data_IF_939496344457
#
_entry.id   IF_939496344457
#
_cell.length_a   1.000
_cell.length_b   1.000
_cell.length_c   1.000
_cell.angle_alpha   90.00
_cell.angle_beta   90.00
_cell.angle_gamma   90.00
#
_symmetry.space_group_name_H-M   'P 1'
#
loop_
_entity.id
_entity.type
_entity.pdbx_description
1 polymer ?
#
# COMPACT_ATOMS: atom_id res chain seq x y z
N UNK A 1 -11.87 2.13 -5.19
CA UNK A 1 -12.55 1.64 -3.93
C UNK A 1 -13.24 3.12 -3.36
N UNK A 2 -14.38 2.78 -2.78
CA UNK A 2 -15.52 3.31 -2.39
C UNK A 2 -15.18 3.61 -0.78
N UNK A 3 -15.17 4.69 -0.59
CA UNK A 3 -14.77 5.23 1.14
C UNK A 3 -16.14 5.79 1.01
N UNK A 4 -17.05 4.68 1.88
CA UNK A 4 -18.43 4.93 2.75
C UNK A 4 -17.81 5.85 3.81
N UNK A 5 -18.65 7.04 3.83
CA UNK A 5 -18.30 8.12 4.68
C UNK A 5 -19.44 7.41 6.33
N UNK A 6 -18.87 7.03 7.52
CA UNK A 6 -20.05 6.79 8.70
C UNK A 6 -20.04 8.25 9.53
N UNK A 7 -21.06 9.08 9.92
CA UNK A 7 -21.36 9.57 11.32
C UNK A 7 -22.97 10.86 10.54
N UNK A 8 -23.59 10.22 11.24
CA UNK A 8 -24.36 11.74 12.16
C UNK A 8 -25.48 10.93 12.54
N UNK A 9 -25.88 9.78 14.01
CA UNK A 9 -26.84 9.86 13.85
C UNK A 9 -26.52 10.62 15.53
N UNK A 10 -27.41 11.85 15.31
CA UNK A 10 -27.81 12.39 16.59
C UNK A 10 -29.01 12.35 16.87
N UNK A 11 -29.39 11.26 17.85
CA UNK A 11 -30.86 11.16 18.45
C UNK A 11 -31.20 12.05 19.07
N UNK A 12 -32.12 13.21 19.25
CA UNK A 12 -32.29 14.07 20.06
C UNK A 12 -33.17 12.85 21.38
N UNK A 13 -32.31 13.52 22.43
CA UNK A 13 -33.21 13.06 23.75
C UNK A 13 -33.95 13.70 24.23
N UNK A 14 -35.38 13.04 23.71
CA UNK A 14 -36.81 13.18 24.40
C UNK A 14 -36.27 13.76 25.92
N UNK A 15 -37.03 15.37 25.84
CA UNK A 15 -36.91 16.33 27.22
C UNK A 15 -38.60 15.01 27.92
N UNK A 16 -38.49 13.90 28.87
CA UNK A 16 -39.22 13.67 29.46
C UNK A 16 -40.07 14.63 30.83
N UNK A 17 -40.94 14.29 30.67
CA UNK A 17 -42.25 14.84 31.77
C UNK A 17 -42.37 14.65 32.95
N UNK A 18 -41.11 15.25 33.91
CA UNK A 18 -41.22 15.94 35.30
C UNK A 18 -42.30 17.11 35.77
N UNK A 19 -43.08 17.53 35.54
CA UNK A 19 -43.70 18.63 36.01
C UNK A 19 -45.49 17.92 36.51
N UNK A 20 -44.70 18.13 37.50
CA UNK A 20 -46.30 18.31 39.16
C UNK A 20 -45.83 17.16 39.84
N UNK A 21 -44.88 17.05 40.78
CA UNK A 21 -45.17 16.29 42.55
C UNK A 21 -45.43 16.95 43.18
N UNK A 22 -46.63 17.31 43.81
CA UNK A 22 -47.03 17.79 44.54
C UNK A 22 -47.19 16.64 45.83
N UNK A 23 -45.82 16.53 46.73
CA UNK A 23 -46.03 16.09 47.75
C UNK A 23 -46.75 16.80 48.91
N UNK A 24 -47.74 16.25 49.12
CA UNK A 24 -48.76 16.14 50.48
C UNK A 24 -48.20 15.92 51.38
N UNK A 25 -48.17 16.92 52.25
CA UNK A 25 -46.70 16.37 53.87
C UNK A 25 -47.97 15.49 54.58
N UNK A 26 -48.39 14.95 54.78
CA UNK A 26 -49.10 14.34 56.09
C UNK A 26 -48.41 14.17 57.04
N UNK A 27 -49.26 13.97 58.43
CA UNK A 27 -48.52 13.84 59.28
C UNK A 27 -47.80 12.17 60.03
N UNK A 28 -46.79 12.03 59.49
CA UNK A 28 -45.80 10.75 59.26
C UNK A 28 -45.66 10.74 60.92
N UNK A 29 -46.58 9.31 61.45
CA UNK A 29 -45.73 8.50 62.48
C UNK A 29 -44.29 8.37 62.56
N UNK A 30 -43.71 8.91 62.93
CA UNK A 30 -42.03 8.97 62.97
C UNK A 30 -41.92 7.34 62.89
N UNK A 31 -41.46 6.42 61.99
CA UNK A 31 -40.73 4.88 62.17
C UNK A 31 -39.57 5.48 61.89
N UNK A 32 -38.59 4.57 63.07
CA UNK A 32 -37.56 4.62 63.65
C UNK A 32 -37.21 3.64 62.09
N UNK A 33 -35.44 4.63 61.51
CA UNK A 33 -34.96 4.86 60.72
C UNK A 33 -34.59 3.07 59.87
N UNK A 34 -34.86 2.33 59.35
CA UNK A 34 -34.40 0.90 58.92
C UNK A 34 -33.17 0.78 58.79
N UNK A 35 -32.33 0.05 59.18
CA UNK A 35 -30.46 -0.19 59.28
C UNK A 35 -30.55 -0.80 57.72
N UNK A 36 -29.57 -0.31 56.69
CA UNK A 36 -29.09 -0.77 55.34
C UNK A 36 -29.03 -2.15 55.35
N UNK A 37 -29.40 -2.89 53.92
CA UNK A 37 -29.37 -4.37 54.13
C UNK A 37 -28.20 -4.20 53.30
N UNK A 38 -27.05 -5.17 53.69
CA UNK A 38 -25.83 -5.16 53.22
C UNK A 38 -25.81 -6.62 52.44
N UNK A 39 -25.23 -6.72 51.11
CA UNK A 39 -25.28 -7.95 50.38
C UNK A 39 -24.18 -8.56 51.31
N UNK A 40 -24.19 -10.43 51.22
CA UNK A 40 -23.94 -11.33 52.13
C UNK A 40 -21.90 -11.03 52.13
N UNK A 41 -21.67 -10.45 51.04
CA UNK A 41 -20.06 -10.20 50.36
C UNK A 41 -19.77 -9.08 51.66
N UNK A 42 -19.74 -8.08 51.54
CA UNK A 42 -19.61 -6.74 51.92
C UNK A 42 -20.18 -6.91 53.69
N UNK A 43 -21.29 -8.09 54.13
CA UNK A 43 -21.46 -8.34 55.48
C UNK A 43 -19.71 -8.68 56.35
N UNK A 44 -19.02 -9.56 55.73
CA UNK A 44 -18.11 -10.33 56.13
C UNK A 44 -16.86 -9.18 56.50
N UNK A 45 -16.79 -7.85 55.85
CA UNK A 45 -15.93 -6.95 56.52
C UNK A 45 -16.34 -5.85 57.00
N UNK A 46 -17.78 -5.37 56.78
CA UNK A 46 -18.05 -4.12 57.03
C UNK A 46 -19.28 -4.38 58.35
N UNK A 47 -19.03 -4.15 59.53
CA UNK A 47 -20.08 -4.30 60.59
C UNK A 47 -21.31 -3.42 60.68
N UNK A 48 -22.28 -3.80 60.86
CA UNK A 48 -23.32 -3.03 60.25
C UNK A 48 -23.60 -2.10 62.01
N UNK A 49 -23.82 -0.68 61.79
CA UNK A 49 -23.49 0.27 62.63
C UNK A 49 -25.02 -0.08 63.84
N UNK A 50 -24.45 0.03 65.25
CA UNK A 50 -25.84 -0.20 66.37
C UNK A 50 -27.25 0.59 65.67
N UNK A 51 -28.45 0.08 65.79
CA UNK A 51 -29.51 1.19 65.66
C UNK A 51 -29.65 2.01 66.90
N UNK A 52 -29.98 3.51 66.49
CA UNK A 52 -30.13 4.04 67.18
C UNK A 52 -31.21 3.63 68.30
N UNK A 53 -31.31 3.86 69.66
CA UNK A 53 -31.90 3.67 70.70
C UNK A 53 -32.99 5.40 70.72
N UNK A 54 -32.82 6.72 70.57
CA UNK A 54 -32.90 7.41 70.82
C UNK A 54 -34.00 8.29 69.40
N UNK A 55 -35.10 8.50 69.58
CA UNK A 55 -35.95 9.20 68.59
C UNK A 55 -35.96 10.88 69.33
N UNK A 56 -35.38 11.97 68.65
CA UNK A 56 -35.13 11.58 67.29
C UNK A 56 -33.25 11.16 67.53
N UNK A 57 -32.52 10.36 66.73
CA UNK A 57 -31.26 9.73 66.66
C UNK A 57 -30.36 11.14 66.94
N UNK A 58 -29.43 10.58 68.35
CA UNK A 58 -28.49 11.57 68.65
C UNK A 58 -27.36 12.11 67.57
N UNK A 59 -26.67 13.11 67.32
CA UNK A 59 -25.38 12.95 66.86
C UNK A 59 -24.74 11.81 67.15
N UNK A 60 -24.44 11.27 68.05
CA UNK A 60 -23.15 10.38 67.95
C UNK A 60 -23.74 8.79 67.49
N UNK A 61 -24.58 8.85 66.41
CA UNK A 61 -25.56 7.77 65.98
C UNK A 61 -25.06 7.85 64.70
N UNK A 62 -25.02 9.61 64.07
CA UNK A 62 -25.06 10.00 62.84
C UNK A 62 -23.34 9.38 62.94
N UNK A 63 -21.99 10.14 63.65
CA UNK A 63 -21.11 9.70 63.48
C UNK A 63 -20.79 8.71 63.18
N UNK A 64 -21.33 7.57 63.62
CA UNK A 64 -21.02 6.11 63.39
C UNK A 64 -21.59 5.40 62.38
N UNK A 65 -22.97 6.35 62.07
CA UNK A 65 -23.28 5.90 60.66
C UNK A 65 -22.16 6.34 59.76
N UNK A 66 -21.42 7.64 59.88
CA UNK A 66 -20.19 7.87 58.65
C UNK A 66 -19.05 7.26 59.39
N UNK A 67 -18.91 6.42 59.97
CA UNK A 67 -17.54 5.85 60.12
C UNK A 67 -18.06 4.60 59.51
N UNK A 68 -19.20 4.02 59.33
CA UNK A 68 -19.42 2.88 58.38
C UNK A 68 -19.33 2.97 57.18
N UNK A 69 -19.48 4.17 56.39
CA UNK A 69 -19.75 4.53 54.96
C UNK A 69 -18.46 4.27 54.56
N UNK A 70 -17.36 5.07 55.63
CA UNK A 70 -16.18 5.83 55.21
C UNK A 70 -15.48 3.88 55.30
N UNK A 71 -15.28 2.80 56.03
CA UNK A 71 -15.41 1.40 55.50
C UNK A 71 -15.89 1.05 54.75
N UNK A 72 -17.15 1.17 54.29
CA UNK A 72 -17.24 0.51 53.36
C UNK A 72 -16.68 1.25 51.74
N UNK A 73 -16.72 2.51 52.00
CA UNK A 73 -15.66 3.00 50.89
C UNK A 73 -14.30 2.82 50.47
N UNK A 74 -13.70 2.00 51.52
CA UNK A 74 -12.74 1.51 51.65
C UNK A 74 -12.68 0.03 51.02
N UNK A 75 -13.99 -0.28 51.63
CA UNK A 75 -14.19 -1.59 50.73
C UNK A 75 -14.07 -1.89 49.33
N UNK A 76 -14.95 -0.87 48.89
CA UNK A 76 -15.74 -0.83 47.66
C UNK A 76 -14.57 -0.06 46.62
N UNK A 77 -13.83 0.74 47.10
CA UNK A 77 -12.10 0.80 46.07
C UNK A 77 -11.57 -0.53 45.83
N UNK A 78 -11.68 -1.44 47.27
CA UNK A 78 -10.80 -2.99 47.01
C UNK A 78 -11.44 -3.91 46.09
N UNK A 79 -12.86 -3.47 45.57
CA UNK A 79 -13.46 -4.02 44.83
C UNK A 79 -14.27 -5.44 45.95
N UNK A 80 -14.56 -5.35 46.93
CA UNK A 80 -15.21 -6.18 48.12
C UNK A 80 -16.41 -5.98 48.15
N UNK A 81 -16.92 -4.60 47.98
CA UNK A 81 -18.08 -4.18 48.33
C UNK A 81 -19.25 -4.09 47.31
N UNK A 82 -20.22 -4.14 46.43
CA UNK A 82 -20.79 -3.71 45.11
C UNK A 82 -21.85 -2.23 45.81
N UNK A 83 -21.39 -1.19 44.17
CA UNK A 83 -21.93 -0.12 44.48
C UNK A 83 -23.58 0.03 44.85
N UNK A 84 -24.58 -1.24 45.07
CA UNK A 84 -25.39 -1.23 45.53
C UNK A 84 -25.45 -0.92 47.26
N UNK A 85 -24.68 -1.60 47.74
CA UNK A 85 -24.17 -1.46 48.83
C UNK A 85 -24.14 -0.06 49.89
N UNK A 86 -23.08 0.77 49.12
CA UNK A 86 -22.67 2.15 49.69
C UNK A 86 -24.05 2.82 48.67
N UNK A 87 -24.64 2.68 47.97
CA UNK A 87 -25.53 3.17 47.50
C UNK A 87 -26.79 3.30 49.16
N UNK A 88 -27.33 2.21 49.46
CA UNK A 88 -28.48 1.98 50.68
C UNK A 88 -27.34 3.01 52.08
N UNK A 89 -26.34 2.69 52.44
CA UNK A 89 -25.65 3.27 53.01
C UNK A 89 -25.36 4.47 53.19
N UNK A 90 -25.38 5.07 52.23
CA UNK A 90 -25.37 6.82 51.82
C UNK A 90 -27.38 7.16 51.90
N UNK A 91 -27.98 6.35 51.55
CA UNK A 91 -29.47 6.87 51.82
C UNK A 91 -29.73 6.67 52.99
N UNK A 92 -29.13 5.49 54.28
CA UNK A 92 -29.35 5.19 55.30
C UNK A 92 -29.24 6.67 55.98
N UNK A 93 -27.74 7.07 56.23
CA UNK A 93 -26.79 8.39 56.05
C UNK A 93 -27.92 9.34 56.00
N UNK A 94 -28.36 9.53 54.77
CA UNK A 94 -29.38 10.68 54.86
C UNK A 94 -30.45 10.96 55.36
N UNK A 95 -31.54 9.29 55.66
CA UNK A 95 -32.26 9.24 56.78
C UNK A 95 -32.36 10.15 57.98
N UNK A 96 -30.90 9.27 58.40
CA UNK A 96 -30.77 9.62 59.71
C UNK A 96 -30.57 10.61 60.25
N UNK A 97 -29.91 11.70 59.20
CA UNK A 97 -29.09 13.20 59.47
C UNK A 97 -30.54 13.83 59.59
N UNK A 98 -31.46 13.24 58.63
CA UNK A 98 -33.14 13.92 58.41
C UNK A 98 -34.01 14.13 59.78
N UNK A 99 -33.88 12.94 60.30
CA UNK A 99 -34.87 12.41 61.47
C UNK A 99 -33.81 13.10 62.92
N UNK A 100 -32.95 13.46 62.84
CA UNK A 100 -32.06 13.83 64.08
C UNK A 100 -32.36 15.50 63.95
N UNK A 101 -32.07 16.09 62.74
CA UNK A 101 -32.53 17.33 62.47
C UNK A 101 -34.18 17.72 62.30
N UNK A 102 -35.18 16.79 63.08
CA UNK A 102 -36.50 16.90 63.04
C UNK A 102 -37.12 17.21 61.62
N UNK A 103 -36.84 17.01 60.51
CA UNK A 103 -36.90 17.58 58.92
C UNK A 103 -37.01 18.43 58.28
N UNK A 104 -36.79 19.78 59.44
CA UNK A 104 -36.02 20.70 59.15
C UNK A 104 -34.61 21.03 58.73
N UNK A 105 -34.13 20.48 57.09
CA UNK A 105 -33.16 20.43 56.63
C UNK A 105 -32.60 21.85 57.29
N UNK A 106 -31.32 22.76 58.24
CA UNK A 106 -31.01 23.79 57.95
C UNK A 106 -30.82 24.44 56.69
N UNK A 107 -31.07 25.77 56.50
CA UNK A 107 -31.29 26.20 55.11
C UNK A 107 -29.89 26.79 54.93
N UNK A 108 -28.92 26.27 55.82
CA UNK A 108 -27.15 26.46 55.72
C UNK A 108 -26.92 25.50 54.47
N UNK A 109 -27.75 24.56 55.08
CA UNK A 109 -27.15 23.28 53.71
C UNK A 109 -27.93 23.82 52.29
N UNK A 110 -28.79 23.89 52.11
CA UNK A 110 -29.07 24.40 50.66
C UNK A 110 -28.58 25.40 50.38
N UNK A 111 -27.86 26.65 51.27
CA UNK A 111 -26.99 27.57 50.35
C UNK A 111 -25.20 27.46 49.97
N UNK A 112 -25.08 26.06 50.84
CA UNK A 112 -23.69 25.64 50.78
C UNK A 112 -23.82 24.83 49.21
N UNK A 113 -24.75 23.56 49.25
CA UNK A 113 -25.05 22.90 48.02
C UNK A 113 -24.82 23.86 46.74
N UNK A 114 -25.87 24.61 46.99
CA UNK A 114 -26.36 25.71 45.73
C UNK A 114 -24.92 26.59 45.26
N UNK A 115 -24.03 26.75 45.77
CA UNK A 115 -22.89 27.79 46.40
C UNK A 115 -21.61 26.55 45.74
N UNK A 116 -21.69 25.23 46.19
CA UNK A 116 -20.69 23.81 45.43
C UNK A 116 -21.20 24.16 43.46
N UNK A 117 -22.51 23.87 43.63
CA UNK A 117 -23.11 23.93 42.18
C UNK A 117 -23.02 25.16 41.33
N UNK A 118 -22.77 26.22 41.43
CA UNK A 118 -22.52 27.22 41.00
C UNK A 118 -21.45 27.05 40.80
N UNK A 119 -20.31 26.69 41.29
CA UNK A 119 -18.94 26.73 41.42
C UNK A 119 -18.69 25.58 40.49
N UNK A 120 -19.10 24.87 40.52
CA UNK A 120 -19.18 23.05 39.97
C UNK A 120 -18.93 24.00 38.21
N UNK A 121 -20.43 24.24 37.74
CA UNK A 121 -21.00 24.66 36.84
C UNK A 121 -20.08 25.95 36.42
N UNK A 122 -19.42 26.84 36.91
CA UNK A 122 -18.61 27.74 36.61
C UNK A 122 -17.18 27.02 36.06
N UNK A 123 -16.72 25.88 36.44
CA UNK A 123 -15.41 25.47 36.78
C UNK A 123 -16.13 24.43 34.93
N UNK A 124 -17.40 23.81 34.92
CA UNK A 124 -17.07 22.83 34.05
C UNK A 124 -17.19 23.71 32.61
N UNK A 125 -17.81 25.24 32.91
CA UNK A 125 -18.42 25.76 31.54
C UNK A 125 -16.34 26.66 31.01
N UNK A 126 -15.82 26.76 31.92
CA UNK A 126 -14.69 27.34 31.74
C UNK A 126 -13.73 25.96 31.27
N UNK A 127 -14.05 25.19 31.55
CA UNK A 127 -13.36 23.86 31.08
C UNK A 127 -13.93 23.17 29.55
N UNK A 128 -14.99 23.17 29.69
CA UNK A 128 -15.71 23.33 27.75
C UNK A 128 -15.03 24.30 27.06
N UNK A 129 -14.86 25.29 27.86
CA UNK A 129 -14.26 26.64 26.69
C UNK A 129 -12.60 26.52 26.39
N UNK A 130 -11.95 26.08 27.21
CA UNK A 130 -10.64 25.66 27.19
C UNK A 130 -10.38 24.15 26.17
N UNK A 131 -11.42 23.16 26.19
CA UNK A 131 -11.21 22.00 25.11
C UNK A 131 -11.68 22.18 23.73
N UNK A 132 -12.42 23.66 23.73
CA UNK A 132 -13.29 24.11 22.59
C UNK A 132 -12.13 24.56 21.95
N UNK A 133 -11.36 25.66 22.62
CA UNK A 133 -10.07 26.29 22.04
C UNK A 133 -9.06 25.50 21.70
N UNK A 134 -8.77 24.59 22.52
CA UNK A 134 -7.91 23.40 22.46
C UNK A 134 -7.76 22.79 21.03
N UNK A 135 -8.88 22.37 20.73
CA UNK A 135 -9.54 21.35 19.50
C UNK A 135 -9.64 22.22 18.28
N UNK A 136 -10.06 23.64 18.27
CA UNK A 136 -9.60 24.33 16.97
C UNK A 136 -8.44 24.86 16.45
N UNK A 137 -7.62 25.04 17.64
CA UNK A 137 -5.98 25.29 17.39
C UNK A 137 -5.12 23.87 16.80
N UNK A 138 -5.83 22.76 17.52
CA UNK A 138 -5.48 21.34 17.22
C UNK A 138 -5.71 21.56 15.73
N UNK A 139 -7.17 21.06 15.53
CA UNK A 139 -7.65 21.23 13.79
C UNK A 139 -7.25 22.79 12.97
N UNK A 140 -6.35 23.50 13.55
CA UNK A 140 -5.98 24.69 12.53
C UNK A 140 -4.42 24.24 12.47
N UNK A 141 -3.86 23.91 13.30
CA UNK A 141 -2.25 22.97 12.76
C UNK A 141 -2.62 22.32 12.39
N UNK A 142 -3.11 21.16 12.47
CA UNK A 142 -3.47 19.72 11.30
C UNK A 142 -3.65 20.08 9.71
N UNK A 143 -4.67 21.06 9.82
CA UNK A 143 -4.99 21.13 8.61
C UNK A 143 -3.34 22.33 7.99
N UNK A 144 -3.14 22.95 8.31
CA UNK A 144 -1.57 23.39 7.97
C UNK A 144 -0.64 22.67 7.90
N UNK A 145 -0.38 21.46 8.42
CA UNK A 145 -0.13 20.38 8.29
C UNK A 145 0.51 20.17 7.06
N UNK A 146 -1.32 19.80 6.91
CA UNK A 146 -1.97 18.66 5.63
C UNK A 146 -1.59 19.25 4.20
N UNK A 147 -1.88 21.30 4.56
CA UNK A 147 -1.70 22.32 3.25
C UNK A 147 0.15 22.17 3.09
N UNK A 148 0.64 22.13 3.72
CA UNK A 148 2.09 22.48 3.53
C UNK A 148 2.21 20.90 2.54
N UNK A 149 2.01 19.26 3.61
CA UNK A 149 2.18 18.12 2.62
C UNK A 149 2.00 18.34 1.38
N UNK A 150 0.73 18.88 0.92
CA UNK A 150 -0.15 18.27 -0.31
C UNK A 150 1.01 19.13 -1.15
N UNK A 151 1.02 20.56 -0.86
CA UNK A 151 2.00 21.50 -1.81
C UNK A 151 3.65 20.78 -2.06
N UNK A 152 4.35 19.99 -1.27
CA UNK A 152 5.25 19.44 -1.37
C UNK A 152 4.98 17.93 -2.01
N UNK A 153 3.97 17.04 -2.22
CA UNK A 153 3.81 16.20 -2.80
C UNK A 153 3.29 16.65 -4.03
N UNK A 154 2.50 17.60 -4.55
CA UNK A 154 1.96 18.55 -5.46
C UNK A 154 3.78 18.89 -6.57
N UNK A 155 4.76 19.57 -5.82
CA UNK A 155 6.00 20.00 -6.44
C UNK A 155 6.71 18.52 -6.57
N UNK A 156 6.89 17.76 -5.90
CA UNK A 156 7.28 16.19 -5.94
C UNK A 156 6.54 15.30 -7.57
N UNK A 157 5.53 15.65 -7.92
CA UNK A 157 5.10 15.00 -9.26
C UNK A 157 4.76 15.85 -10.10
N UNK A 158 4.96 16.94 -10.29
CA UNK A 158 5.54 17.87 -11.00
C UNK A 158 6.86 17.48 -11.63
N UNK A 159 7.72 18.07 -10.82
CA UNK A 159 9.24 17.39 -10.84
C UNK A 159 9.39 15.70 -11.48
N UNK A 160 8.98 14.59 -10.89
CA UNK A 160 8.71 13.78 -11.53
C UNK A 160 8.39 13.54 -13.29
N UNK A 161 6.88 13.88 -13.57
CA UNK A 161 6.61 14.40 -14.16
C UNK A 161 7.52 14.89 -15.40
N UNK A 162 8.09 15.73 -14.70
CA UNK A 162 9.55 16.62 -15.97
C UNK A 162 10.66 15.04 -16.54
N UNK A 163 10.71 14.45 -15.21
CA UNK A 163 11.88 13.91 -15.29
C UNK A 163 11.54 12.60 -16.37
N UNK A 164 10.62 12.07 -16.33
CA UNK A 164 9.99 11.22 -17.08
C UNK A 164 9.72 11.74 -18.68
N UNK A 165 9.07 12.77 -19.02
CA UNK A 165 9.08 13.35 -20.47
C UNK A 165 10.42 13.71 -20.82
N UNK A 166 11.70 13.82 -20.13
CA UNK A 166 13.23 14.21 -20.37
C UNK A 166 13.46 12.82 -20.43
N UNK A 167 13.94 11.66 -20.14
CA UNK A 167 13.76 10.32 -20.68
C UNK A 167 13.07 9.64 -21.55
N UNK A 168 11.81 9.82 -21.83
CA UNK A 168 11.21 9.50 -22.75
C UNK A 168 11.42 10.11 -24.17
N UNK A 169 12.08 11.41 -24.12
CA UNK A 169 12.73 12.01 -25.41
C UNK A 169 13.87 11.14 -25.55
N UNK A 170 14.63 11.06 -24.83
CA UNK A 170 16.16 10.29 -24.89
C UNK A 170 15.66 8.83 -25.03
N UNK A 171 14.93 7.95 -24.46
CA UNK A 171 14.83 6.72 -25.25
C UNK A 171 14.51 6.57 -26.65
N UNK A 172 13.52 7.96 -26.98
CA UNK A 172 13.01 8.21 -28.69
C UNK A 172 14.49 8.27 -29.93
N UNK A 173 15.33 9.21 -29.00
CA UNK A 173 16.67 9.80 -29.34
C UNK A 173 17.65 8.12 -29.74
N UNK A 174 17.50 7.54 -28.91
CA UNK A 174 18.60 6.34 -28.31
C UNK A 174 17.36 5.03 -29.51
N UNK A 175 16.63 4.79 -29.61
CA UNK A 175 15.62 4.39 -30.46
C UNK A 175 16.16 4.36 -32.03
N UNK A 176 16.10 5.81 -32.38
CA UNK A 176 16.28 6.29 -33.89
C UNK A 176 17.99 5.89 -33.86
N UNK A 177 18.64 6.39 -33.13
CA UNK A 177 20.59 5.83 -33.18
C UNK A 177 20.37 4.16 -33.36
N UNK A 178 19.29 3.83 -32.92
CA UNK A 178 19.63 2.29 -32.62
C UNK A 178 19.34 1.50 -34.51
N UNK A 179 17.89 1.84 -34.77
CA UNK A 179 17.68 1.62 -35.83
C UNK A 179 18.73 2.28 -37.25
N UNK A 180 19.56 3.46 -36.73
CA UNK A 180 20.60 3.60 -37.77
C UNK A 180 21.91 2.80 -37.89
N UNK A 181 22.28 2.33 -36.81
CA UNK A 181 23.18 1.73 -36.68
C UNK A 181 22.89 0.43 -36.73
N UNK A 182 21.70 -0.20 -36.75
CA UNK A 182 21.47 -1.48 -37.31
C UNK A 182 21.33 -1.51 -39.12
N UNK A 183 21.08 -0.57 -39.11
CA UNK A 183 21.11 -0.08 -41.07
C UNK A 183 22.65 -0.13 -41.43
N UNK A 184 23.61 0.73 -40.68
CA UNK A 184 24.70 0.51 -41.33
C UNK A 184 25.71 -0.92 -41.08
N UNK A 185 25.07 -1.72 -40.15
CA UNK A 185 25.68 -3.01 -39.86
C UNK A 185 25.53 -3.54 -41.20
N UNK A 186 24.10 -3.51 -41.52
CA UNK A 186 23.79 -4.50 -42.85
C UNK A 186 24.20 -4.00 -44.27
N UNK A 187 24.29 -2.75 -44.23
CA UNK A 187 25.05 -2.14 -45.46
C UNK A 187 26.81 -2.38 -45.33
N UNK A 188 27.14 -2.74 -44.16
CA UNK A 188 28.84 -2.92 -43.84
C UNK A 188 28.83 -4.81 -43.93
N UNK A 189 28.13 -5.66 -43.71
CA UNK A 189 28.07 -7.05 -43.85
C UNK A 189 27.73 -6.99 -45.02
N UNK A 190 26.82 -6.65 -46.18
CA UNK A 190 26.92 -6.70 -47.65
C UNK A 190 28.12 -6.25 -48.42
N UNK A 191 29.08 -4.84 -47.83
CA UNK A 191 30.05 -4.66 -48.77
C UNK A 191 31.38 -5.93 -48.50
N UNK A 192 30.96 -6.39 -47.22
CA UNK A 192 32.27 -7.31 -46.66
C UNK A 192 32.19 -8.15 -47.80
N UNK A 193 31.26 -9.19 -47.36
CA UNK A 193 30.33 -9.82 -48.44
C UNK A 193 30.89 -9.97 -50.08
N UNK A 194 30.92 -8.30 -50.57
CA UNK A 194 31.02 -8.37 -52.10
C UNK A 194 32.46 -8.26 -52.10
N UNK A 195 33.43 -7.56 -51.62
CA UNK A 195 34.45 -7.77 -51.04
C UNK A 195 35.25 -9.08 -51.14
N UNK A 196 34.77 -10.04 -50.08
CA UNK A 196 35.44 -10.93 -49.94
C UNK A 196 35.47 -11.92 -51.12
N UNK A 197 34.09 -12.39 -51.96
CA UNK A 197 33.56 -12.67 -53.18
C UNK A 197 34.51 -12.18 -54.45
N UNK A 198 34.76 -10.55 -54.54
CA UNK A 198 35.47 -10.27 -55.51
C UNK A 198 36.88 -10.62 -55.63
N UNK A 199 37.29 -10.70 -53.82
CA UNK A 199 38.61 -10.81 -54.38
C UNK A 199 39.17 -12.53 -53.97
N UNK A 200 38.46 -13.42 -54.05
CA UNK A 200 38.24 -14.86 -54.35
C UNK A 200 37.96 -14.68 -55.68
N UNK A 201 37.49 -14.47 -56.24
CA UNK A 201 37.34 -14.90 -57.87
C UNK A 201 38.55 -14.16 -58.60
N UNK A 202 38.74 -12.73 -58.12
CA UNK A 202 39.78 -12.21 -58.53
C UNK A 202 41.49 -13.31 -58.64
N UNK A 203 41.08 -13.79 -57.59
CA UNK A 203 42.42 -14.77 -57.19
C UNK A 203 42.37 -15.98 -58.07
N UNK A 204 41.33 -16.46 -57.80
CA UNK A 204 40.95 -17.97 -58.42
C UNK A 204 41.31 -17.46 -60.35
N UNK A 205 41.01 -16.41 -60.86
CA UNK A 205 41.20 -15.94 -62.41
C UNK A 205 42.49 -15.73 -62.41
N UNK A 206 43.67 -15.25 -61.46
CA UNK A 206 44.77 -15.02 -61.80
C UNK A 206 45.65 -16.47 -61.76
N UNK A 207 45.05 -17.59 -61.25
CA UNK A 207 46.18 -18.65 -61.26
C UNK A 207 46.56 -19.73 -61.95
N UNK A 208 45.56 -19.48 -63.39
CA UNK A 208 45.35 -20.22 -64.65
C UNK A 208 44.79 -21.24 -64.53
N UNK A 209 45.11 -22.36 -65.47
CA UNK A 209 44.42 -23.28 -65.64
C UNK A 209 45.30 -24.75 -65.21
N UNK A 210 46.32 -24.67 -64.31
CA UNK A 210 46.79 -25.87 -64.30
C UNK A 210 46.14 -26.88 -63.32
N UNK A 211 46.52 -28.17 -63.90
CA UNK A 211 46.01 -29.19 -62.56
C UNK A 211 46.63 -29.24 -60.97
N UNK A 212 47.56 -28.19 -60.97
CA UNK A 212 48.09 -28.08 -59.08
C UNK A 212 47.17 -26.83 -58.82
N UNK A 213 46.73 -26.01 -59.74
CA UNK A 213 45.98 -24.42 -59.10
C UNK A 213 45.06 -25.21 -58.12
N UNK A 214 45.30 -24.98 -57.38
CA UNK A 214 44.49 -24.42 -55.81
C UNK A 214 43.20 -23.07 -55.52
N UNK A 215 42.04 -23.39 -56.18
CA UNK A 215 41.02 -22.38 -56.09
C UNK A 215 40.57 -22.26 -54.95
N UNK A 216 40.38 -21.21 -54.22
CA UNK A 216 39.73 -20.28 -52.78
C UNK A 216 38.04 -20.82 -53.21
N UNK A 217 37.13 -20.66 -52.20
CA UNK A 217 35.78 -21.01 -52.40
C UNK A 217 35.26 -19.55 -52.73
N UNK A 218 34.43 -19.13 -53.42
CA UNK A 218 33.50 -17.86 -54.01
C UNK A 218 32.49 -18.01 -52.99
N UNK A 219 32.47 -16.89 -51.49
CA UNK A 219 30.55 -17.23 -51.71
C UNK A 219 30.04 -16.84 -52.61
N UNK A 220 28.76 -17.05 -52.15
CA UNK A 220 27.70 -16.86 -52.97
C UNK A 220 27.18 -15.37 -53.16
N UNK A 221 26.60 -14.58 -53.70
CA UNK A 221 26.14 -13.14 -53.76
C UNK A 221 25.13 -12.79 -52.78
N UNK A 222 24.59 -13.66 -51.74
CA UNK A 222 23.63 -13.13 -50.51
C UNK A 222 24.71 -13.34 -49.24
N UNK A 223 26.14 -13.77 -49.85
CA UNK A 223 27.40 -13.78 -48.56
C UNK A 223 27.12 -15.24 -48.02
N UNK A 224 26.28 -16.00 -48.63
CA UNK A 224 26.65 -17.64 -47.95
C UNK A 224 27.26 -18.32 -48.55
N UNK A 225 27.76 -19.07 -47.40
CA UNK A 225 29.60 -20.02 -47.81
C UNK A 225 28.45 -21.06 -48.34
N UNK A 226 29.13 -21.57 -49.62
CA UNK A 226 28.59 -22.58 -50.09
C UNK A 226 28.92 -24.05 -50.04
N UNK A 227 29.56 -24.07 -48.87
CA UNK A 227 30.26 -25.29 -48.03
C UNK A 227 29.95 -25.18 -46.52
N UNK A 228 29.66 -24.40 -46.04
CA UNK A 228 28.45 -24.42 -44.76
C UNK A 228 27.38 -24.32 -44.96
N UNK A 229 26.49 -25.12 -44.18
CA UNK A 229 24.84 -25.21 -43.70
C UNK A 229 24.35 -23.54 -43.89
N UNK A 230 23.52 -23.55 -44.61
CA UNK A 230 22.52 -24.73 -45.13
C UNK A 230 22.80 -25.11 -46.38
N UNK A 231 23.45 -24.93 -47.17
CA UNK A 231 24.04 -25.36 -48.44
C UNK A 231 24.82 -26.49 -48.24
N UNK A 232 25.89 -26.70 -47.34
CA UNK A 232 26.56 -28.08 -47.69
C UNK A 232 26.81 -28.79 -48.59
N UNK A 233 27.12 -27.77 -49.48
CA UNK A 233 28.09 -28.03 -51.33
C UNK A 233 29.81 -28.60 -51.23
N UNK A 234 29.95 -29.86 -51.76
CA UNK A 234 31.15 -29.69 -51.98
C UNK A 234 32.38 -28.55 -52.35
N UNK A 235 33.21 -28.27 -51.77
CA UNK A 235 34.06 -27.06 -51.66
C UNK A 235 34.84 -27.12 -53.47
N UNK A 236 34.69 -26.02 -54.38
CA UNK A 236 35.27 -26.14 -55.37
C UNK A 236 36.97 -25.80 -55.42
N UNK A 237 37.23 -26.35 -54.99
CA UNK A 237 39.17 -26.15 -54.81
C UNK A 237 39.99 -26.52 -55.81
N UNK A 238 39.37 -27.01 -57.28
CA UNK A 238 40.26 -27.15 -58.53
C UNK A 238 39.00 -27.53 -59.60
N UNK A 239 39.57 -27.28 -60.59
CA UNK A 239 38.43 -26.91 -62.10
C UNK A 239 38.20 -28.73 -61.97
N UNK A 240 38.98 -29.66 -61.63
CA UNK A 240 38.55 -31.15 -61.47
C UNK A 240 37.04 -31.59 -60.47
N UNK A 241 37.33 -30.78 -59.21
CA UNK A 241 35.88 -30.99 -58.77
C UNK A 241 34.68 -30.17 -58.82
N UNK A 242 34.80 -29.33 -59.96
CA UNK A 242 33.57 -28.83 -60.93
C UNK A 242 32.87 -30.01 -61.64
N UNK A 243 34.19 -30.37 -62.69
CA UNK A 243 33.84 -31.83 -63.10
C UNK A 243 33.36 -33.22 -62.61
N UNK A 244 33.60 -33.27 -61.53
CA UNK A 244 33.50 -34.38 -60.49
C UNK A 244 32.03 -33.90 -60.07
N UNK A 245 31.48 -33.28 -59.56
CA UNK A 245 30.25 -32.51 -58.86
C UNK A 245 29.22 -33.46 -60.27
N UNK A 246 28.29 -33.99 -59.34
CA UNK A 246 27.11 -34.54 -59.29
C UNK A 246 25.81 -33.35 -59.95
N UNK A 247 25.00 -33.83 -61.16
CA UNK A 247 24.10 -32.86 -61.09
C UNK A 247 23.28 -32.41 -60.49
N UNK A 248 23.01 -32.99 -59.03
CA UNK A 248 22.52 -31.80 -58.42
C UNK A 248 23.37 -30.73 -57.79
N UNK A 249 24.45 -31.21 -57.20
CA UNK A 249 25.16 -29.98 -56.41
C UNK A 249 25.31 -29.20 -57.53
N UNK A 250 25.79 -29.28 -58.48
CA UNK A 250 25.68 -28.52 -60.00
C UNK A 250 24.72 -27.05 -60.05
N UNK A 251 23.11 -28.18 -59.95
CA UNK A 251 22.42 -27.46 -60.24
C UNK A 251 21.80 -26.25 -58.89
N UNK A 252 22.53 -26.97 -57.79
CA UNK A 252 22.24 -25.92 -56.63
C UNK A 252 23.75 -24.88 -56.79
N UNK A 253 24.56 -25.52 -56.88
CA UNK A 253 26.01 -23.89 -57.11
C UNK A 253 25.13 -23.22 -58.27
N UNK A 254 24.43 -23.07 -59.12
CA UNK A 254 24.20 -22.51 -59.98
C UNK A 254 23.23 -21.84 -59.66
N UNK A 255 22.25 -22.12 -59.14
CA UNK A 255 21.01 -21.75 -58.19
C UNK A 255 21.14 -20.46 -58.03
N UNK A 256 22.11 -20.69 -56.79
CA UNK A 256 22.73 -19.72 -56.02
C UNK A 256 23.12 -19.04 -56.06
N UNK A 257 24.40 -19.01 -57.51
CA UNK A 257 24.80 -17.71 -58.14
C UNK A 257 24.49 -16.90 -59.02
N UNK A 258 23.23 -17.98 -59.34
CA UNK A 258 22.39 -17.31 -60.34
C UNK A 258 20.79 -16.73 -59.94
N UNK A 259 20.30 -16.56 -58.33
CA UNK A 259 18.69 -16.91 -58.74
C UNK A 259 17.65 -16.58 -59.92
N UNK A 260 18.02 -15.44 -60.24
CA UNK A 260 17.08 -15.09 -61.12
C UNK A 260 17.28 -15.90 -62.62
N UNK A 261 18.54 -16.32 -63.08
CA UNK A 261 18.84 -17.04 -64.31
C UNK A 261 17.83 -18.34 -64.84
N UNK A 262 17.12 -18.53 -65.31
CA UNK A 262 16.66 -19.39 -66.15
C UNK A 262 17.21 -20.93 -65.89
N UNK A 263 16.80 -22.17 -65.60
CA UNK A 263 17.65 -23.08 -65.07
C UNK A 263 18.56 -24.06 -66.59
N UNK A 264 19.81 -23.41 -66.79
CA UNK A 264 20.63 -23.90 -67.35
C UNK A 264 20.57 -25.45 -67.97
N UNK A 265 20.90 -25.80 -69.52
CA UNK A 265 20.80 -27.45 -69.45
C UNK A 265 22.39 -27.71 -69.17
N UNK A 266 22.50 -29.38 -69.02
CA UNK A 266 23.47 -29.52 -68.07
C UNK A 266 24.87 -29.15 -68.47
N UNK A 267 25.02 -29.54 -69.92
CA UNK A 267 26.51 -29.25 -70.18
C UNK A 267 26.70 -27.69 -70.30
N UNK A 268 25.86 -26.58 -70.28
CA UNK A 268 26.04 -25.48 -69.53
C UNK A 268 26.87 -24.82 -67.95
N UNK A 269 26.55 -25.65 -67.17
CA UNK A 269 26.56 -25.86 -65.91
C UNK A 269 27.94 -25.51 -65.36
N UNK A 270 28.68 -26.48 -65.73
CA UNK A 270 30.18 -26.34 -65.69
C UNK A 270 30.93 -24.89 -65.66
N UNK A 271 30.79 -24.45 -67.23
CA UNK A 271 31.19 -22.97 -67.37
C UNK A 271 30.28 -21.86 -66.55
N UNK A 272 28.85 -22.09 -65.87
CA UNK A 272 28.90 -21.05 -65.53
C UNK A 272 29.08 -21.17 -64.00
N UNK A 273 29.06 -22.55 -63.57
CA UNK A 273 30.04 -22.33 -62.01
C UNK A 273 31.15 -21.42 -62.39
N UNK A 274 32.46 -22.19 -63.52
CA UNK A 274 33.35 -22.08 -63.82
C UNK A 274 33.41 -20.19 -63.46
N UNK A 275 32.54 -19.54 -64.42
CA UNK A 275 32.63 -18.30 -64.52
C UNK A 275 32.29 -17.43 -63.32
N UNK A 276 31.23 -17.93 -62.34
CA UNK A 276 31.13 -17.36 -61.12
C UNK A 276 31.95 -17.20 -60.11
N UNK A 277 32.93 -18.31 -59.91
CA UNK A 277 33.65 -18.60 -58.87
C UNK A 277 35.14 -17.82 -59.84
N UNK A 278 35.29 -16.99 -61.20
CA UNK A 278 36.64 -16.93 -61.53
C UNK A 278 37.63 -17.71 -62.37
N UNK A 279 37.05 -18.50 -62.03
CA UNK A 279 37.70 -19.73 -63.39
C UNK A 279 37.88 -19.88 -64.63
N UNK A 280 39.01 -20.31 -65.56
CA UNK A 280 38.62 -19.92 -66.88
C UNK A 280 37.80 -21.22 -67.31
N UNK A 281 36.68 -20.78 -67.77
CA UNK A 281 35.60 -21.63 -68.64
C UNK A 281 35.91 -22.47 -69.78
N UNK A 282 36.72 -21.91 -70.91
CA UNK A 282 37.34 -23.02 -71.98
C UNK A 282 38.28 -24.15 -71.94
N UNK A 283 38.78 -24.42 -70.24
CA UNK A 283 39.28 -25.38 -69.93
C UNK A 283 37.91 -26.16 -69.06
N UNK A 284 37.14 -26.01 -69.68
CA UNK A 284 36.11 -27.04 -69.17
C UNK A 284 34.97 -27.49 -70.04
#
# INVERSE_FOLDING_TARGET
>A
MLYKNPACLYEPLKQSKYKNLRVGWSLVTMVLTPLPVLSTTTANYVSLPPHPTNDPPEPIDIAKCHKFIRNLEKEFNNMRAPEADLGEALVYEAKLTAAAIGGQAPNVTQAIVQQVMNAINQNMRGFEERIGERIIESERRTGERIGRLEGRVGGIEERIGERISRVERRITVIEGKVNEIQGDIRSLKDSMFQTERTAAALYNKAQGDGPEVRLKVVRFPDGGDPTAPPHNLPPLISLETIRGLNDRDKQSYVANYYPDAPRPPVLERDKLIAQAIGAPPYSL
#
